data_IF_288559338290
#
_entry.id   IF_288559338290
#
_cell.length_a   1.000
_cell.length_b   1.000
_cell.length_c   1.000
_cell.angle_alpha   90.00
_cell.angle_beta   90.00
_cell.angle_gamma   90.00
#
_symmetry.space_group_name_H-M   'P 1'
#
loop_
_entity.id
_entity.type
_entity.pdbx_description
1 polymer ?
#
# COMPACT_ATOMS: atom_id res chain seq x y z
N UNK A 1 5.00 -3.12 14.18
CA UNK A 1 5.28 -2.61 12.77
C UNK A 1 6.45 -2.97 12.49
N UNK A 2 6.67 -3.61 11.39
CA UNK A 2 8.40 -3.69 10.70
C UNK A 2 8.91 -2.55 10.34
N UNK A 3 9.90 -2.12 10.40
CA UNK A 3 10.30 -0.81 9.52
C UNK A 3 10.20 -0.89 8.30
N UNK A 4 10.30 -1.99 7.47
CA UNK A 4 9.69 -2.70 6.00
C UNK A 4 8.58 -1.77 5.62
N UNK A 5 7.31 -2.35 6.77
CA UNK A 5 5.76 -2.06 6.64
C UNK A 5 5.80 -0.33 6.92
N UNK A 6 6.34 -0.13 7.49
CA UNK A 6 6.36 1.39 7.01
C UNK A 6 6.70 2.28 6.54
N UNK A 7 7.66 1.75 5.90
CA UNK A 7 8.73 1.93 4.38
C UNK A 7 7.13 1.83 3.15
N UNK A 8 6.26 0.83 3.74
CA UNK A 8 5.35 0.55 2.27
C UNK A 8 4.12 1.20 2.61
N UNK A 9 4.24 1.83 3.86
CA UNK A 9 2.93 2.55 4.19
C UNK A 9 3.02 3.87 3.41
N UNK A 10 5.15 4.43 4.01
CA UNK A 10 5.16 6.08 3.33
C UNK A 10 5.28 5.93 1.76
N UNK A 11 6.05 5.01 0.85
CA UNK A 11 5.85 5.19 -0.45
C UNK A 11 4.48 4.98 -0.95
N UNK A 12 3.58 4.44 -0.05
CA UNK A 12 2.07 4.19 -0.80
C UNK A 12 1.35 5.33 -0.49
N UNK A 13 1.67 6.15 0.76
CA UNK A 13 1.28 7.73 0.76
C UNK A 13 1.52 8.77 -0.02
N UNK A 14 3.14 8.67 -0.26
CA UNK A 14 3.20 9.69 -0.87
C UNK A 14 2.77 9.86 -2.18
N UNK A 15 2.49 8.92 -3.51
CA UNK A 15 1.75 8.25 -4.50
C UNK A 15 0.64 8.63 -4.51
N UNK A 16 -0.23 8.50 -3.01
CA UNK A 16 -1.63 9.02 -3.07
C UNK A 16 -1.25 10.79 -3.16
N UNK A 17 -0.85 11.27 -2.28
CA UNK A 17 -0.60 13.03 -1.97
C UNK A 17 -0.48 13.46 -3.88
N UNK A 18 0.64 12.09 -4.37
CA UNK A 18 0.72 13.11 -5.93
C UNK A 18 -0.67 12.71 -6.49
N UNK A 19 -1.32 11.94 -6.34
CA UNK A 19 -2.89 11.42 -7.13
C UNK A 19 -3.99 12.81 -6.52
N UNK A 20 -3.71 13.82 -4.98
CA UNK A 20 -4.45 14.98 -4.93
C UNK A 20 -5.22 14.16 -3.73
N UNK A 21 -4.80 13.06 -3.04
CA UNK A 21 -5.25 12.90 -1.56
C UNK A 21 -4.87 14.00 -0.73
N UNK A 22 -5.88 14.01 0.56
CA UNK A 22 -5.64 14.72 1.76
C UNK A 22 -4.81 14.30 2.43
N UNK A 23 -3.35 14.58 3.49
CA UNK A 23 -3.19 14.15 4.56
C UNK A 23 -3.69 13.15 5.81
N UNK A 24 -4.70 13.77 5.98
CA UNK A 24 -5.85 13.18 6.66
C UNK A 24 -6.61 12.06 6.15
N UNK A 25 -6.84 11.47 4.97
CA UNK A 25 -7.36 10.50 4.19
C UNK A 25 -6.49 9.70 4.52
N UNK A 26 -4.98 9.70 4.41
CA UNK A 26 -3.57 8.61 4.43
C UNK A 26 -3.36 8.30 5.68
N UNK A 27 -3.70 9.24 6.84
CA UNK A 27 -3.40 8.79 8.19
C UNK A 27 -3.36 6.85 8.58
N UNK A 28 -5.05 6.79 8.48
CA UNK A 28 -5.12 5.29 8.84
C UNK A 28 -4.78 4.34 7.88
N UNK A 29 -3.81 4.83 7.07
CA UNK A 29 -3.79 3.36 5.73
C UNK A 29 -2.99 2.47 6.71
N UNK A 30 -2.71 1.32 6.40
CA UNK A 30 -2.66 -0.25 6.65
C UNK A 30 -1.67 -1.47 5.70
N UNK A 31 -0.85 -2.26 6.05
CA UNK A 31 -0.31 -2.74 5.26
C UNK A 31 -1.42 -4.64 5.46
N UNK A 32 -2.20 -4.64 4.15
CA UNK A 32 -2.93 -5.99 4.45
C UNK A 32 -1.73 -7.66 3.41
N UNK A 33 -1.08 -6.84 2.79
CA UNK A 33 -0.28 -8.35 2.98
C UNK A 33 1.00 -7.99 2.28
N UNK A 34 2.43 -8.49 3.24
CA UNK A 34 3.60 -8.11 3.26
C UNK A 34 4.55 -9.22 2.96
N UNK A 35 5.25 -9.36 2.62
CA UNK A 35 6.61 -10.67 2.17
C UNK A 35 7.40 -9.90 2.21
N UNK A 36 9.13 -10.90 2.28
CA UNK A 36 10.57 -10.27 2.76
C UNK A 36 11.33 -11.58 1.62
N UNK A 37 11.73 -11.68 0.58
CA UNK A 37 12.91 -12.58 0.31
C UNK A 37 13.99 -11.98 -0.06
N UNK A 38 15.04 -12.20 1.26
CA UNK A 38 16.48 -11.60 1.04
C UNK A 38 16.30 -10.15 1.20
N UNK A 39 16.83 -9.75 0.22
CA UNK A 39 16.65 -7.92 -0.13
C UNK A 39 15.56 -7.12 -0.72
N UNK A 40 14.33 -8.51 -1.25
CA UNK A 40 13.58 -8.22 -2.07
C UNK A 40 12.58 -7.79 -0.96
N UNK A 41 11.31 -7.09 -1.12
CA UNK A 41 10.38 -6.96 -0.22
C UNK A 41 9.08 -6.56 -1.43
N UNK A 42 7.89 -7.08 -0.96
CA UNK A 42 6.65 -6.44 -1.55
C UNK A 42 5.35 -6.37 -0.33
N UNK A 43 4.63 -5.48 -0.55
CA UNK A 43 3.41 -5.14 0.50
C UNK A 43 2.34 -4.36 -0.45
N UNK A 44 1.17 -4.80 0.28
CA UNK A 44 -0.29 -4.31 -0.35
C UNK A 44 -1.05 -3.68 0.53
N UNK A 45 -0.58 -2.39 0.38
CA UNK A 45 -1.52 -1.13 1.47
C UNK A 45 -2.86 -0.72 0.88
N UNK A 46 -3.62 -0.35 2.41
CA UNK A 46 -4.76 0.19 1.61
C UNK A 46 -5.29 0.81 3.07
N UNK A 47 -6.41 1.87 2.73
CA UNK A 47 -6.90 2.43 4.07
C UNK A 47 -8.34 2.79 3.81
N UNK A 48 -9.18 3.59 4.68
CA UNK A 48 -10.10 3.16 4.98
C UNK A 48 -10.85 4.46 4.54
N UNK A 49 -10.15 5.38 4.10
CA UNK A 49 -10.73 6.07 3.33
C UNK A 49 -10.21 6.57 2.04
N UNK A 50 -9.81 5.68 1.08
CA UNK A 50 -9.21 5.22 0.02
C UNK A 50 -10.11 4.45 -0.66
N UNK A 51 -10.35 4.47 -2.04
CA UNK A 51 -10.94 3.71 -2.82
C UNK A 51 -9.44 2.94 -3.35
N UNK A 52 -8.21 3.15 -3.36
CA UNK A 52 -7.42 2.46 -4.01
C UNK A 52 -6.64 1.48 -3.48
N UNK A 53 -5.92 0.26 -4.11
CA UNK A 53 -5.37 -0.57 -3.41
C UNK A 53 -3.61 -0.86 -3.94
N UNK A 54 -2.94 -0.65 -3.32
CA UNK A 54 -1.84 0.55 -3.60
C UNK A 54 -0.91 -0.91 -3.46
N UNK A 55 0.06 -1.33 -4.40
CA UNK A 55 1.32 -2.30 -4.19
C UNK A 55 2.49 -2.02 -4.34
N UNK A 56 3.29 -2.13 -3.40
CA UNK A 56 4.51 -1.32 -3.33
C UNK A 56 5.56 -2.73 -3.17
N UNK A 57 6.66 -2.48 -4.54
CA UNK A 57 7.74 -3.28 -4.82
C UNK A 57 8.53 -3.01 -4.84
N UNK A 58 10.06 -3.33 -3.93
CA UNK A 58 10.98 -3.09 -3.76
C UNK A 58 12.22 -4.26 -4.17
N UNK A 59 13.11 -3.50 -4.96
CA UNK A 59 13.83 -4.58 -5.74
C UNK A 59 15.18 -4.25 -4.91
N UNK A 60 15.55 -4.70 -3.87
CA UNK A 60 16.80 -4.31 -3.30
C UNK A 60 18.30 -4.82 -3.95
N UNK A 61 18.28 -4.87 -5.26
CA UNK A 61 19.68 -5.16 -6.29
C UNK A 61 19.54 -3.68 -6.90
N UNK A 62 18.57 -3.61 -7.28
CA UNK A 62 19.41 -2.60 -7.73
C UNK A 62 18.57 -1.06 -6.60
N UNK A 63 18.21 -0.96 -5.18
CA UNK A 63 17.72 0.23 -4.19
C UNK A 63 16.78 0.86 -4.90
N UNK A 64 15.41 0.25 -5.44
CA UNK A 64 14.35 0.87 -6.15
C UNK A 64 13.38 0.18 -5.77
N UNK A 65 12.28 1.24 -5.12
CA UNK A 65 10.64 1.19 -4.82
C UNK A 65 9.93 1.62 -5.59
N UNK A 66 8.70 0.41 -6.89
CA UNK A 66 7.77 0.71 -7.61
C UNK A 66 6.92 0.70 -6.74
N UNK A 67 5.70 1.65 -7.35
CA UNK A 67 4.41 1.71 -6.75
C UNK A 67 3.12 1.59 -7.79
N UNK A 68 2.33 0.59 -7.31
CA UNK A 68 1.03 0.27 -8.75
C UNK A 68 -0.20 0.64 -7.63
N UNK A 69 -0.51 1.63 -8.26
CA UNK A 69 -1.98 1.83 -7.71
C UNK A 69 -3.40 1.43 -8.90
N UNK A 70 -4.12 0.69 -7.58
CA UNK A 70 -5.47 -0.23 -8.56
C UNK A 70 -6.39 0.75 -7.46
N UNK A 71 -7.42 1.61 -8.89
CA UNK A 71 -9.15 2.08 -8.18
C UNK A 71 -9.98 0.79 -8.17
N UNK A 72 -10.40 0.42 -6.81
CA UNK A 72 -11.25 -0.58 -6.29
C UNK A 72 -12.85 0.06 -6.91
N UNK A 73 -13.11 -1.18 -8.07
CA UNK A 73 -14.16 -0.93 -9.02
C UNK A 73 -15.26 -1.25 -7.85
N UNK A 74 -15.64 -2.09 -6.96
CA UNK A 74 -16.75 -2.35 -6.05
C UNK A 74 -16.15 -2.88 -5.18
N UNK A 75 -16.84 -2.62 -3.83
CA UNK A 75 -16.50 -3.33 -2.47
C UNK A 75 -18.29 -4.56 -2.39
N UNK A 76 -18.35 -5.35 -2.09
CA UNK A 76 -19.63 -6.38 -1.75
C UNK A 76 -19.34 -6.77 -0.60
N UNK A 77 -20.28 -7.21 0.61
CA UNK A 77 -20.38 -8.02 1.37
C UNK A 77 -20.94 -8.96 0.68
N UNK A 78 -20.63 -9.81 1.73
CA UNK A 78 -21.49 -11.39 1.02
C UNK A 78 -21.07 -12.13 2.29
N UNK A 79 -22.34 -12.52 2.87
CA UNK A 79 -22.86 -13.35 4.33
C UNK A 79 -22.48 -14.52 4.29
N UNK A 80 -21.84 -15.50 5.17
CA UNK A 80 -21.95 -16.82 5.37
C UNK A 80 -23.22 -17.13 5.83
N UNK A 81 -23.84 -18.22 5.13
CA UNK A 81 -25.05 -19.01 5.75
C UNK A 81 -24.98 -19.70 7.26
#
# INVERSE_FOLDING_TARGET
MSNLQVKAIEAARKVLVEMGHEFEELEFMYVVWFCKTLQNWKALVSGPNIDEYVEVTHNGDHDETYVDVYCKAKNVCIKDN
#
